data_IF_100883368375
#
_entry.id   IF_100883368375
#
_cell.length_a   1.000
_cell.length_b   1.000
_cell.length_c   1.000
_cell.angle_alpha   90.00
_cell.angle_beta   90.00
_cell.angle_gamma   90.00
#
_symmetry.space_group_name_H-M   'P 1'
#
loop_
_entity.id
_entity.type
_entity.pdbx_description
1 polymer ?
#
# COMPACT_ATOMS: atom_id res chain seq x y z
N UNK A 1 31.61 28.29 -4.49
CA UNK A 1 30.63 28.18 -3.88
C UNK A 1 30.01 26.77 -3.94
N UNK A 2 29.62 26.04 -2.63
CA UNK A 2 29.07 24.85 -2.26
C UNK A 2 28.03 24.76 -3.02
N UNK A 3 27.73 24.02 -4.20
CA UNK A 3 26.55 23.46 -4.43
C UNK A 3 25.45 22.96 -3.58
N UNK A 4 24.92 23.56 -3.00
CA UNK A 4 23.36 22.92 -1.84
C UNK A 4 23.50 22.17 -2.35
N UNK A 5 23.26 20.51 -1.65
CA UNK A 5 22.56 19.07 -2.15
C UNK A 5 21.42 19.74 -2.57
N UNK A 6 21.08 19.30 -3.98
CA UNK A 6 19.62 19.72 -3.96
C UNK A 6 18.38 18.76 -3.50
N UNK A 7 18.99 17.30 -3.62
CA UNK A 7 18.10 16.34 -2.31
C UNK A 7 18.53 16.64 -1.42
N UNK A 8 17.69 16.18 -0.28
CA UNK A 8 18.04 16.21 1.53
C UNK A 8 17.32 15.34 2.17
N UNK A 9 16.18 14.81 1.71
CA UNK A 9 15.58 14.06 2.72
C UNK A 9 14.81 12.81 1.71
N UNK A 10 14.69 11.55 2.51
CA UNK A 10 13.64 10.65 1.81
C UNK A 10 11.86 10.77 1.96
N UNK A 11 11.81 10.90 0.99
CA UNK A 11 9.81 10.77 1.02
C UNK A 11 9.20 10.06 0.29
N UNK A 12 8.25 9.47 1.19
CA UNK A 12 7.38 8.20 0.08
C UNK A 12 6.89 8.58 -0.82
N UNK A 13 6.85 8.02 -1.80
CA UNK A 13 6.54 8.74 -3.20
C UNK A 13 5.08 7.38 -3.58
N UNK A 14 5.08 6.30 -3.40
CA UNK A 14 4.23 5.51 -3.56
C UNK A 14 3.78 4.65 -2.09
N UNK A 15 3.06 3.79 -1.64
CA UNK A 15 2.62 2.94 -0.69
C UNK A 15 0.90 2.31 -0.72
N UNK A 16 1.33 1.36 -0.19
CA UNK A 16 -0.17 0.30 0.24
C UNK A 16 -0.03 0.30 1.63
N UNK A 17 -1.40 -0.86 2.06
CA UNK A 17 -0.83 -1.46 3.39
C UNK A 17 -1.64 -2.67 3.27
N UNK A 18 -0.12 -3.70 3.26
CA UNK A 18 -0.98 -5.31 3.10
C UNK A 18 -1.33 -5.91 4.04
N UNK A 19 -2.24 -6.80 4.15
CA UNK A 19 -2.82 -7.22 5.17
C UNK A 19 -3.34 -8.58 4.31
N UNK A 20 -4.14 -9.59 5.04
CA UNK A 20 -4.72 -11.07 4.82
C UNK A 20 -5.37 -10.77 3.60
N UNK A 21 -4.15 -11.64 2.29
CA UNK A 21 -4.57 -11.79 0.83
C UNK A 21 -6.00 -12.85 0.87
N UNK A 22 -5.72 -13.90 1.29
CA UNK A 22 -7.23 -14.86 1.48
C UNK A 22 -8.06 -14.48 2.48
N UNK A 23 -8.98 -15.28 1.93
CA UNK A 23 -10.42 -15.60 2.81
C UNK A 23 -10.72 -16.84 3.44
N UNK A 24 -10.37 -17.55 2.35
CA UNK A 24 -10.89 -18.74 3.09
C UNK A 24 -9.45 -19.85 2.67
N UNK A 25 -8.90 -20.11 2.30
CA UNK A 25 -7.91 -20.87 1.59
C UNK A 25 -6.09 -20.00 1.62
N UNK A 26 -5.56 -20.60 2.48
CA UNK A 26 -4.07 -19.71 2.32
C UNK A 26 -3.60 -20.20 0.69
N UNK A 27 -3.45 -18.98 0.21
CA UNK A 27 -2.73 -19.23 -1.56
C UNK A 27 -0.74 -19.53 -1.44
N UNK A 28 -0.27 -20.50 -1.86
CA UNK A 28 1.13 -20.51 -1.80
C UNK A 28 1.18 -20.27 -3.68
N UNK A 29 2.67 -19.48 -3.64
CA UNK A 29 2.82 -19.64 -4.88
C UNK A 29 4.37 -20.10 -5.16
N UNK A 30 5.04 -20.41 -6.13
CA UNK A 30 6.49 -20.97 -6.35
C UNK A 30 6.91 -20.43 -7.65
N UNK A 31 8.16 -19.95 -8.16
CA UNK A 31 8.78 -19.79 -9.63
C UNK A 31 8.11 -18.54 -9.81
N UNK A 32 7.62 -17.85 -8.98
CA UNK A 32 6.73 -16.53 -9.38
C UNK A 32 7.21 -15.39 -9.20
N UNK A 33 6.90 -14.75 -10.57
CA UNK A 33 7.23 -13.43 -10.71
C UNK A 33 6.36 -11.72 -10.79
N UNK A 34 6.27 -11.54 -9.95
CA UNK A 34 5.30 -9.82 -9.99
C UNK A 34 6.34 -8.96 -10.51
N UNK A 35 5.49 -8.00 -10.94
CA UNK A 35 6.32 -6.91 -11.62
C UNK A 35 4.94 -6.09 -11.67
N UNK A 36 5.20 -4.36 -10.59
CA UNK A 36 4.53 -3.32 -10.93
C UNK A 36 4.99 -2.24 -11.21
N UNK A 37 4.47 -1.19 -12.07
CA UNK A 37 4.69 -0.38 -12.59
C UNK A 37 4.16 0.61 -11.52
N UNK A 38 4.84 1.78 -11.55
CA UNK A 38 4.78 2.69 -10.28
C UNK A 38 5.51 3.88 -11.03
N UNK A 39 4.34 5.32 -10.84
CA UNK A 39 4.81 6.49 -11.42
C UNK A 39 5.18 6.78 -10.18
N UNK A 40 6.63 8.02 -10.60
CA UNK A 40 7.17 8.49 -10.24
C UNK A 40 6.45 10.05 -9.55
N UNK A 41 7.18 10.69 -8.55
CA UNK A 41 5.71 11.59 -7.86
C UNK A 41 6.70 12.88 -7.79
N UNK A 42 8.51 12.59 -7.50
CA UNK A 42 9.29 13.70 -7.17
C UNK A 42 10.71 13.47 -8.26
N UNK A 43 10.93 14.42 -8.47
CA UNK A 43 12.27 14.53 -8.79
C UNK A 43 13.36 14.16 -7.78
N UNK A 44 14.49 13.25 -8.27
CA UNK A 44 15.06 12.63 -7.34
C UNK A 44 16.29 11.93 -7.87
N UNK A 45 17.03 11.46 -6.68
CA UNK A 45 18.35 10.56 -7.33
C UNK A 45 18.63 9.22 -6.88
N UNK A 46 18.15 9.07 -5.91
CA UNK A 46 17.74 7.73 -5.23
C UNK A 46 16.09 6.92 -4.78
N UNK A 47 16.69 5.54 -5.01
CA UNK A 47 15.39 5.20 -4.37
C UNK A 47 15.36 3.81 -3.69
N UNK A 48 14.40 3.68 -2.90
CA UNK A 48 14.09 2.51 -1.88
C UNK A 48 13.41 2.04 -2.01
N UNK A 49 12.86 0.47 -1.14
CA UNK A 49 11.71 -0.24 -1.04
C UNK A 49 11.26 -1.04 0.03
N UNK A 50 10.76 -0.73 1.01
CA UNK A 50 10.33 -1.60 1.90
C UNK A 50 9.02 -2.57 1.56
N UNK A 51 9.53 -4.18 1.91
CA UNK A 51 8.83 -5.08 1.84
C UNK A 51 8.33 -5.63 2.95
N UNK A 52 7.28 -5.69 3.58
CA UNK A 52 6.18 -6.62 4.15
C UNK A 52 5.71 -7.75 4.32
N UNK A 53 5.61 -8.39 5.48
CA UNK A 53 5.77 -9.75 5.84
C UNK A 53 4.37 -9.60 6.91
N UNK A 54 3.69 -8.41 7.03
CA UNK A 54 3.56 -7.84 8.66
C UNK A 54 1.90 -8.69 8.52
N UNK A 55 1.34 -9.49 8.03
CA UNK A 55 0.32 -10.65 7.91
C UNK A 55 0.10 -11.94 7.67
N UNK A 56 1.89 -11.95 7.30
CA UNK A 56 2.68 -13.66 7.07
C UNK A 56 2.61 -14.07 8.21
N UNK A 57 2.30 -15.65 8.38
CA UNK A 57 2.40 -16.53 9.41
C UNK A 57 3.31 -17.76 9.09
N UNK A 58 4.33 -17.44 7.58
CA UNK A 58 5.26 -18.33 7.65
C UNK A 58 6.47 -17.01 6.69
N UNK A 59 7.73 -17.13 7.07
CA UNK A 59 9.02 -16.49 6.71
C UNK A 59 8.83 -16.65 4.88
N UNK A 60 8.93 -15.60 4.15
CA UNK A 60 9.03 -15.49 3.11
C UNK A 60 10.28 -14.86 2.78
N UNK A 61 11.02 -15.66 1.79
CA UNK A 61 11.93 -15.33 0.59
C UNK A 61 12.00 -14.81 -0.47
N UNK A 62 12.09 -13.54 -0.41
CA UNK A 62 12.68 -12.46 -2.08
C UNK A 62 13.31 -13.19 -2.42
N UNK A 63 14.04 -13.83 -3.10
CA UNK A 63 14.82 -14.69 -4.68
C UNK A 63 15.80 -13.44 -4.79
N UNK A 64 15.01 -12.56 -5.74
CA UNK A 64 15.39 -11.67 -6.20
C UNK A 64 14.67 -10.15 -6.17
N UNK A 65 14.87 -9.24 -6.02
CA UNK A 65 14.30 -8.36 -6.66
C UNK A 65 14.56 -7.33 -7.74
N UNK A 66 14.28 -6.35 -8.59
CA UNK A 66 14.86 -5.42 -9.00
C UNK A 66 14.13 -3.79 -9.26
N UNK A 67 14.68 -3.12 -10.24
CA UNK A 67 13.75 -1.96 -10.53
C UNK A 67 14.59 -1.16 -11.84
N UNK A 68 14.02 -1.18 -12.58
CA UNK A 68 14.28 -0.34 -13.83
C UNK A 68 13.11 0.56 -14.48
N UNK A 69 13.52 1.76 -14.95
CA UNK A 69 12.79 2.45 -16.36
C UNK A 69 11.61 1.86 -17.00
N UNK A 70 10.22 1.59 -16.69
CA UNK A 70 9.17 1.63 -17.48
C UNK A 70 9.13 1.70 -18.66
N UNK A 71 9.24 0.98 -19.86
CA UNK A 71 9.00 1.47 -21.25
C UNK A 71 7.36 1.59 -21.70
N UNK A 72 6.66 0.61 -20.63
CA UNK A 72 5.12 0.44 -20.85
C UNK A 72 4.77 -0.63 -19.46
N UNK A 73 3.71 -0.18 -19.43
CA UNK A 73 3.06 -1.54 -18.30
C UNK A 73 3.71 -2.38 -17.91
N UNK A 74 4.52 -3.34 -18.86
CA UNK A 74 5.00 -5.02 -18.62
C UNK A 74 6.26 -4.74 -19.29
N UNK A 75 6.92 -3.72 -19.86
CA UNK A 75 8.52 -3.97 -20.51
C UNK A 75 9.42 -2.91 -19.47
N UNK A 76 10.58 -3.05 -19.38
CA UNK A 76 11.31 -2.10 -18.81
C UNK A 76 12.30 -1.75 -19.59
N UNK A 77 13.30 -1.12 -19.46
CA UNK A 77 14.50 -0.48 -20.30
C UNK A 77 15.23 -1.33 -19.77
N UNK A 78 15.54 -2.20 -20.47
CA UNK A 78 16.61 -3.39 -19.68
C UNK A 78 18.39 -2.43 -19.60
N UNK A 79 18.63 -1.57 -20.45
CA UNK A 79 20.32 -1.08 -19.53
C UNK A 79 19.83 -0.38 -18.10
N UNK A 80 18.38 0.22 -17.75
CA UNK A 80 18.35 0.69 -16.50
C UNK A 80 18.16 -0.45 -15.34
N UNK A 81 17.91 -1.50 -15.79
CA UNK A 81 17.85 -2.53 -14.71
C UNK A 81 18.81 -2.91 -13.22
N UNK A 82 18.32 -2.49 -12.04
CA UNK A 82 19.38 -2.58 -11.34
C UNK A 82 18.89 -3.00 -10.30
N UNK A 83 19.49 -4.55 -9.52
CA UNK A 83 18.94 -4.86 -8.77
C UNK A 83 18.94 -4.02 -7.28
N UNK A 84 17.92 -4.43 -6.33
CA UNK A 84 17.37 -3.90 -5.14
C UNK A 84 18.32 -5.13 -4.47
N UNK A 85 18.92 -4.62 -3.36
CA UNK A 85 19.68 -5.19 -2.32
C UNK A 85 19.45 -5.41 -0.55
N UNK A 86 19.53 -5.85 0.20
CA UNK A 86 19.22 -6.05 1.20
C UNK A 86 20.65 -6.10 2.25
N UNK A 87 21.46 -5.09 2.65
CA UNK A 87 22.61 -5.57 3.22
C UNK A 87 23.79 -5.66 2.27
N UNK A 88 23.47 -5.04 0.69
CA UNK A 88 24.31 -5.73 -0.32
C UNK A 88 24.21 -7.22 -0.78
N UNK A 89 23.02 -8.05 -0.17
CA UNK A 89 22.77 -9.52 -1.08
C UNK A 89 21.28 -9.14 -1.45
N UNK A 90 21.39 -10.24 -2.91
CA UNK A 90 20.27 -9.99 -3.83
C UNK A 90 19.30 -10.65 -3.21
N UNK A 91 19.15 -11.08 -1.84
CA UNK A 91 17.74 -11.93 -1.80
C UNK A 91 17.70 -11.67 -0.18
N UNK A 92 16.28 -11.72 -0.11
CA UNK A 92 16.25 -11.26 1.68
C UNK A 92 15.46 -12.65 2.27
N UNK A 93 15.25 -13.28 3.10
CA UNK A 93 14.08 -13.35 4.35
C UNK A 93 13.20 -12.36 5.05
N UNK A 94 12.41 -12.73 5.17
CA UNK A 94 11.02 -11.44 5.85
C UNK A 94 10.46 -12.59 6.68
N UNK A 95 10.19 -12.43 7.81
CA UNK A 95 9.86 -12.85 9.15
C UNK A 95 8.68 -12.76 8.95
N UNK A 96 7.88 -13.68 9.52
CA UNK A 96 6.29 -13.16 10.11
C UNK A 96 6.52 -12.09 10.61
N UNK A 97 5.19 -11.64 10.02
CA UNK A 97 5.18 -9.84 10.85
C UNK A 97 6.04 -8.62 10.60
N UNK A 98 6.95 -9.27 10.02
CA UNK A 98 8.22 -8.63 9.91
C UNK A 98 8.21 -7.37 8.82
N UNK A 99 9.07 -6.55 8.54
CA UNK A 99 9.12 -5.76 7.53
C UNK A 99 10.58 -5.55 7.34
N UNK A 100 11.35 -5.23 5.80
CA UNK A 100 13.11 -4.60 5.65
C UNK A 100 12.27 -3.85 4.69
N UNK A 101 13.62 -3.29 4.82
CA UNK A 101 14.01 -1.82 4.10
C UNK A 101 15.15 -2.29 3.31
N UNK A 102 15.23 -1.99 2.00
CA UNK A 102 16.04 -2.42 1.08
C UNK A 102 17.42 -0.91 0.83
N UNK A 103 18.87 -1.97 0.64
CA UNK A 103 19.69 -0.51 0.37
C UNK A 103 19.06 0.48 -0.51
N UNK A 104 19.61 1.69 -0.79
CA UNK A 104 19.25 2.94 -1.25
C UNK A 104 19.79 2.52 -2.58
N UNK A 105 19.08 2.23 -3.72
CA UNK A 105 19.54 2.07 -5.19
C UNK A 105 19.64 3.58 -5.63
N UNK A 106 20.74 3.90 -6.73
CA UNK A 106 21.20 4.96 -7.62
C UNK A 106 20.21 5.00 -8.25
N UNK A 107 19.57 6.25 -8.65
CA UNK A 107 18.74 6.33 -10.10
C UNK A 107 18.08 7.72 -10.08
N UNK A 108 18.45 8.65 -11.24
CA UNK A 108 18.30 10.01 -11.88
C UNK A 108 16.75 9.39 -11.85
N UNK A 109 15.42 10.19 -11.72
CA UNK A 109 14.09 10.41 -11.32
C UNK A 109 13.82 11.44 -11.66
N UNK A 110 12.52 11.62 -13.08
CA UNK A 110 12.03 12.66 -12.63
C UNK A 110 10.61 12.52 -12.45
N UNK A 111 10.05 13.65 -12.07
CA UNK A 111 8.56 13.70 -11.77
C UNK A 111 7.70 13.47 -13.03
N UNK A 112 6.55 11.87 -12.97
CA UNK A 112 5.76 11.54 -14.24
C UNK A 112 7.00 10.36 -14.92
N UNK A 113 7.96 10.24 -14.68
CA UNK A 113 8.72 8.76 -14.91
C UNK A 113 8.09 7.47 -14.49
N UNK A 114 7.94 6.41 -15.26
CA UNK A 114 7.32 5.44 -14.57
C UNK A 114 8.64 4.40 -14.52
N UNK A 115 8.52 3.50 -13.42
CA UNK A 115 9.50 2.85 -12.99
C UNK A 115 8.83 1.52 -12.87
N UNK A 116 9.21 0.34 -13.12
CA UNK A 116 8.75 -0.78 -12.83
C UNK A 116 9.27 -1.40 -11.84
N UNK A 117 9.05 -2.67 -10.62
CA UNK A 117 9.86 -2.78 -9.71
C UNK A 117 9.35 -4.22 -9.77
N UNK A 118 10.37 -5.01 -9.89
CA UNK A 118 9.92 -6.99 -10.07
C UNK A 118 10.44 -7.61 -8.94
N UNK A 119 9.67 -8.32 -8.21
CA UNK A 119 9.85 -9.23 -7.00
C UNK A 119 9.68 -10.87 -7.60
N UNK A 120 10.90 -11.39 -7.22
CA UNK A 120 10.96 -12.92 -8.04
C UNK A 120 11.13 -13.81 -6.86
N UNK A 121 10.03 -14.90 -6.23
CA UNK A 121 9.73 -16.12 -5.44
C UNK A 121 9.74 -17.35 -6.08
N UNK A 122 11.38 -17.41 -5.94
CA UNK A 122 11.55 -18.44 -6.44
C UNK A 122 11.38 -20.23 -5.40
N UNK A 123 10.58 -20.07 -4.32
CA UNK A 123 10.32 -20.99 -3.57
C UNK A 123 8.90 -21.12 -3.23
N UNK A 124 8.56 -21.99 -2.59
CA UNK A 124 7.36 -22.17 -1.84
C UNK A 124 7.28 -20.83 -1.06
N UNK A 125 6.44 -19.88 -1.49
CA UNK A 125 5.65 -18.98 -1.10
C UNK A 125 4.56 -18.77 -0.45
N UNK A 126 4.23 -18.38 0.90
CA UNK A 126 2.60 -18.42 1.58
C UNK A 126 2.45 -16.63 1.01
N UNK A 127 1.43 -16.99 0.38
CA UNK A 127 0.58 -15.31 -0.76
C UNK A 127 -0.21 -14.77 0.45
N UNK A 128 0.14 -14.83 2.01
CA UNK A 128 -0.48 -13.75 2.99
C UNK A 128 -0.26 -12.76 2.99
N UNK A 129 0.58 -11.73 2.43
CA UNK A 129 0.95 -10.39 3.11
C UNK A 129 0.23 -9.59 1.46
N UNK A 130 -0.60 -9.34 1.60
CA UNK A 130 -1.19 -8.50 0.20
C UNK A 130 -2.49 -7.19 0.07
N UNK A 131 -2.21 -6.72 -1.21
CA UNK A 131 -3.55 -5.45 -0.67
C UNK A 131 -4.53 -5.63 -2.36
N UNK A 132 -5.67 -5.93 -2.33
CA UNK A 132 -6.33 -5.15 -3.49
C UNK A 132 -6.54 -4.19 -3.44
N UNK A 133 -6.19 -3.45 -4.44
CA UNK A 133 -6.70 -1.98 -4.74
C UNK A 133 -7.22 -2.19 -6.17
N UNK A 134 -7.64 -0.92 -6.75
CA UNK A 134 -8.07 -0.35 -7.99
C UNK A 134 -7.65 1.20 -7.98
N UNK A 135 -7.52 1.67 -9.43
CA UNK A 135 -7.42 2.64 -9.93
C UNK A 135 -6.52 2.42 -10.92
N UNK A 136 -6.50 3.84 -11.97
CA UNK A 136 -5.58 3.94 -13.03
C UNK A 136 -4.41 3.47 -12.86
N UNK A 137 -3.71 4.16 -11.70
CA UNK A 137 -2.83 3.51 -11.32
C UNK A 137 -1.43 2.63 -10.70
N UNK A 138 -3.02 1.80 -10.42
CA UNK A 138 -2.63 0.32 -10.08
C UNK A 138 -2.97 -1.14 -10.28
N UNK A 139 -2.12 -1.35 -11.13
CA UNK A 139 -1.74 -2.23 -11.73
C UNK A 139 -0.59 -2.95 -11.62
N UNK A 140 -0.53 -4.31 -11.57
CA UNK A 140 0.02 -5.14 -11.83
C UNK A 140 0.05 -6.30 -12.20
N UNK A 141 1.44 -7.21 -12.88
CA UNK A 141 1.80 -8.14 -13.61
C UNK A 141 2.42 -9.29 -12.81
N UNK A 142 1.97 -10.46 -13.47
CA UNK A 142 2.88 -11.82 -12.70
C UNK A 142 2.98 -12.87 -13.74
N UNK A 143 4.01 -13.54 -14.06
CA UNK A 143 4.01 -14.65 -14.62
C UNK A 143 4.96 -15.96 -13.90
N UNK A 144 4.80 -17.36 -14.30
CA UNK A 144 5.82 -18.10 -13.39
C UNK A 144 7.40 -17.86 -14.19
N UNK A 145 8.06 -18.39 -13.83
CA UNK A 145 9.59 -17.88 -13.90
C UNK A 145 10.60 -16.65 -13.64
N UNK A 146 11.84 -17.00 -13.34
CA UNK A 146 12.89 -16.05 -13.25
C UNK A 146 13.03 -14.84 -14.38
N UNK A 147 11.80 -13.61 -14.32
CA UNK A 147 11.83 -12.76 -15.20
C UNK A 147 12.44 -11.40 -14.40
N UNK A 148 13.34 -11.37 -13.27
CA UNK A 148 13.81 -10.44 -12.59
C UNK A 148 15.00 -9.12 -13.58
N UNK A 149 15.59 -9.88 -14.43
CA UNK A 149 16.26 -9.21 -15.23
C UNK A 149 16.27 -9.30 -16.75
N UNK A 150 14.77 -9.78 -17.09
CA UNK A 150 14.36 -9.87 -18.08
C UNK A 150 13.46 -8.42 -18.37
N UNK A 151 13.83 -8.22 -19.90
CA UNK A 151 13.03 -6.42 -20.34
C UNK A 151 11.47 -6.92 -20.39
N UNK A 152 10.83 -8.15 -20.94
CA UNK A 152 9.36 -8.60 -20.90
C UNK A 152 9.20 -9.36 -19.98
N UNK A 153 7.79 -9.66 -19.39
CA UNK A 153 7.23 -10.40 -19.19
C UNK A 153 7.12 -11.66 -20.50
N UNK A 154 6.79 -12.66 -20.08
CA UNK A 154 6.37 -14.14 -21.31
C UNK A 154 5.10 -13.47 -21.58
N UNK A 155 4.74 -12.81 -23.29
CA UNK A 155 3.35 -12.48 -23.61
C UNK A 155 2.16 -13.64 -23.47
N UNK A 156 2.83 -15.12 -23.41
CA UNK A 156 1.67 -16.14 -23.95
C UNK A 156 1.12 -16.71 -22.10
N UNK A 157 1.48 -16.04 -21.72
CA UNK A 157 1.68 -16.36 -19.76
C UNK A 157 1.69 -15.45 -18.98
N UNK A 158 1.94 -14.24 -18.88
CA UNK A 158 1.62 -13.17 -18.50
C UNK A 158 -0.03 -12.90 -18.20
N UNK A 159 -0.34 -12.69 -16.70
CA UNK A 159 -1.50 -11.90 -16.37
C UNK A 159 -1.44 -11.02 -15.60
N UNK A 160 -1.99 -10.07 -15.94
CA UNK A 160 -2.35 -8.63 -15.17
C UNK A 160 -2.77 -9.23 -13.45
N UNK A 161 -2.99 -8.28 -12.49
CA UNK A 161 -3.28 -8.41 -10.71
C UNK A 161 -3.54 -6.82 -10.52
N UNK A 162 -4.86 -7.04 -9.85
CA UNK A 162 -4.74 -5.61 -8.70
C UNK A 162 -4.38 -6.08 -7.51
N UNK A 163 -3.78 -7.52 -6.84
CA UNK A 163 -3.53 -7.33 -6.28
C UNK A 163 -1.86 -7.18 -5.82
N UNK A 164 -1.47 -6.58 -4.73
CA UNK A 164 -0.21 -6.07 -4.46
C UNK A 164 0.42 -6.78 -3.24
N UNK A 165 1.20 -8.42 -3.28
CA UNK A 165 2.23 -8.60 -2.70
C UNK A 165 3.46 -7.66 -2.12
N UNK A 166 3.64 -8.13 -0.67
CA UNK A 166 4.83 -7.51 -0.32
C UNK A 166 4.96 -6.52 -0.23
N UNK A 167 4.79 -5.65 -1.21
CA UNK A 167 5.47 -3.86 -1.31
C UNK A 167 4.77 -3.06 -0.95
N UNK A 168 5.24 -2.58 0.38
CA UNK A 168 4.59 -1.81 1.15
C UNK A 168 4.42 -0.35 0.65
N UNK A 169 5.97 0.14 0.72
CA UNK A 169 6.29 1.68 0.42
C UNK A 169 7.53 1.91 -0.49
N UNK A 170 7.77 2.67 -1.28
CA UNK A 170 8.93 3.34 -2.51
C UNK A 170 8.73 4.60 -1.73
N UNK A 171 10.58 4.36 -1.55
CA UNK A 171 10.40 5.85 -0.94
C UNK A 171 11.80 6.90 -1.88
N UNK A 172 11.06 8.12 -2.36
CA UNK A 172 12.60 8.95 -3.03
C UNK A 172 13.56 9.90 -2.07
N UNK A 173 14.77 9.91 -2.40
CA UNK A 173 15.69 10.95 -1.63
C UNK A 173 15.50 12.42 -2.72
N UNK A 174 14.77 13.49 -2.09
CA UNK A 174 14.39 14.16 -3.13
C UNK A 174 14.47 15.63 -2.18
N UNK A 175 13.73 16.63 -2.98
CA UNK A 175 13.71 18.02 -2.37
C UNK A 175 13.47 18.20 -0.83
N UNK A 176 13.34 19.12 -0.17
CA UNK A 176 13.10 19.42 1.31
C UNK A 176 11.54 20.01 1.10
N UNK A 177 10.98 20.76 0.17
CA UNK A 177 9.80 21.00 -0.10
C UNK A 177 8.67 19.72 -0.45
N UNK A 178 9.28 18.52 -0.49
CA UNK A 178 8.22 17.69 -1.25
C UNK A 178 7.79 16.85 0.44
N UNK A 179 6.42 16.50 0.16
CA UNK A 179 6.02 15.41 1.24
C UNK A 179 5.19 14.74 1.04
N UNK A 180 4.59 13.90 1.83
CA UNK A 180 3.81 12.46 1.27
C UNK A 180 2.54 12.90 2.10
N UNK A 181 1.15 12.32 1.14
CA UNK A 181 -0.14 13.20 1.72
C UNK A 181 -0.13 10.85 1.98
N UNK A 182 -0.97 11.20 2.84
CA UNK A 182 -1.35 9.60 3.34
C UNK A 182 -2.78 9.59 3.04
N UNK A 183 -3.52 8.86 2.15
CA UNK A 183 -5.34 8.66 2.02
C UNK A 183 -5.36 7.06 2.76
N UNK A 184 -5.69 7.20 4.25
CA UNK A 184 -6.05 6.17 5.12
C UNK A 184 -7.73 5.61 5.18
N UNK A 185 -8.09 4.52 4.75
CA UNK A 185 -9.53 4.17 5.04
C UNK A 185 -9.77 2.44 4.80
N UNK A 186 -10.89 2.17 4.63
CA UNK A 186 -11.50 1.04 3.99
C UNK A 186 -11.73 1.15 2.36
N UNK A 187 -12.57 -0.06 2.09
CA UNK A 187 -12.64 -0.45 0.82
C UNK A 187 -12.96 0.88 -0.49
N UNK A 188 -13.81 2.14 0.23
CA UNK A 188 -13.69 3.34 -0.29
C UNK A 188 -12.27 3.71 -0.80
N UNK A 189 -11.37 3.86 0.15
CA UNK A 189 -9.82 4.34 -0.16
C UNK A 189 -9.32 3.52 -1.09
N UNK A 190 -9.04 2.26 -0.64
CA UNK A 190 -8.74 1.08 -1.72
C UNK A 190 -8.96 0.64 -2.97
N UNK A 191 -9.90 1.76 -3.14
CA UNK A 191 -10.32 2.24 -4.72
C UNK A 191 -9.62 3.65 -5.06
N UNK A 192 -10.22 3.79 -6.01
CA UNK A 192 -9.63 4.60 -7.26
C UNK A 192 -9.16 6.34 -6.85
N UNK A 193 -10.20 6.35 -5.26
CA UNK A 193 -9.82 7.99 -5.70
C UNK A 193 -8.75 8.58 -5.35
N UNK A 194 -7.71 8.10 -4.61
CA UNK A 194 -6.59 7.83 -4.22
C UNK A 194 -5.49 8.26 -5.42
N UNK A 195 -5.81 7.33 -6.37
CA UNK A 195 -5.18 7.26 -8.07
C UNK A 195 -5.40 8.77 -8.90
N UNK A 196 -6.93 9.13 -8.72
CA UNK A 196 -7.31 10.39 -9.37
C UNK A 196 -6.89 11.34 -8.42
N UNK A 197 -6.67 11.50 -7.12
CA UNK A 197 -6.31 12.43 -6.56
C UNK A 197 -4.50 12.80 -6.89
N UNK A 198 -3.65 11.53 -7.02
CA UNK A 198 -2.39 11.64 -7.80
C UNK A 198 -2.08 12.47 -8.92
N UNK A 199 -3.04 11.67 -10.04
CA UNK A 199 -3.50 12.71 -11.26
C UNK A 199 -3.20 13.69 -10.82
N UNK A 200 -4.91 14.05 -10.40
CA UNK A 200 -4.75 15.71 -10.36
C UNK A 200 -4.06 16.54 -9.84
N UNK A 201 -2.67 16.19 -9.00
CA UNK A 201 -1.76 17.04 -8.73
C UNK A 201 -0.80 17.18 -9.57
N UNK A 202 -0.76 16.20 -11.12
CA UNK A 202 -0.33 16.23 -12.32
C UNK A 202 -0.49 17.23 -13.28
N UNK A 203 -1.96 17.24 -13.05
CA UNK A 203 -2.62 18.17 -14.12
C UNK A 203 -2.64 19.50 -13.47
N UNK A 204 -2.92 19.99 -12.41
CA UNK A 204 -3.25 21.03 -11.92
C UNK A 204 -1.35 21.51 -10.93
N UNK A 205 -0.53 21.05 -11.49
CA UNK A 205 1.00 21.40 -11.25
C UNK A 205 1.69 21.26 -9.09
N UNK A 206 0.82 20.96 -8.69
CA UNK A 206 1.20 20.71 -7.58
C UNK A 206 2.41 19.59 -7.56
N UNK A 207 3.25 20.05 -7.62
CA UNK A 207 4.74 19.17 -7.71
C UNK A 207 5.26 18.73 -6.53
N UNK A 208 4.76 19.27 -5.12
CA UNK A 208 5.83 18.83 -4.00
C UNK A 208 4.77 17.91 -3.36
N UNK A 209 3.93 17.50 -3.75
CA UNK A 209 2.98 16.14 -3.05
C UNK A 209 3.02 14.84 -3.59
N UNK A 210 2.80 13.75 -3.09
CA UNK A 210 3.14 12.38 -3.40
C UNK A 210 1.52 12.01 -2.52
N UNK A 211 0.69 10.80 -3.12
CA UNK A 211 -0.23 10.23 -2.49
C UNK A 211 0.15 8.69 -2.22
N UNK A 212 -0.21 8.59 -0.88
CA UNK A 212 0.08 7.41 -0.48
C UNK A 212 -1.19 6.26 0.28
N UNK A 213 -1.67 5.21 -0.43
CA UNK A 213 -2.93 4.79 -0.02
C UNK A 213 -2.32 3.89 1.17
N UNK A 214 -3.22 3.68 2.35
CA UNK A 214 -3.29 3.10 3.30
C UNK A 214 -4.51 2.53 3.67
N UNK A 215 -4.98 1.41 2.63
CA UNK A 215 -6.70 1.25 2.69
C UNK A 215 -6.58 0.35 2.80
N UNK A 216 -7.77 -0.90 3.54
CA UNK A 216 -8.18 -2.31 3.92
C UNK A 216 -9.54 -2.18 3.64
N UNK A 217 -9.98 -3.10 2.60
CA UNK A 217 -11.36 -3.01 2.82
C UNK A 217 -11.71 -3.74 3.13
N UNK A 218 -13.06 -3.79 3.85
CA UNK A 218 -13.69 -4.53 5.29
C UNK A 218 -13.52 -3.89 6.30
N UNK A 219 -12.55 -2.86 6.53
CA UNK A 219 -11.48 -3.18 8.16
C UNK A 219 -12.80 -1.26 8.32
N UNK A 220 -12.36 -1.53 10.05
CA UNK A 220 -13.33 -0.80 10.81
C UNK A 220 -12.34 0.06 12.08
N UNK A 221 -13.02 0.92 12.57
CA UNK A 221 -11.90 1.86 13.88
C UNK A 221 -12.15 1.20 14.64
N UNK A 222 -13.20 0.66 15.48
CA UNK A 222 -13.26 0.19 16.89
C UNK A 222 -13.43 -1.27 16.92
N UNK A 223 -13.17 -2.08 15.77
CA UNK A 223 -13.57 -3.72 16.09
C UNK A 223 -12.60 -3.96 14.98
N UNK A 224 -11.54 -5.17 15.32
CA UNK A 224 -11.61 -6.08 13.77
C UNK A 224 -12.37 -7.64 13.93
N UNK A 225 -12.45 -8.41 13.09
CA UNK A 225 -12.79 -9.81 13.10
C UNK A 225 -12.12 -10.79 13.76
N UNK A 226 -12.56 -12.12 14.11
CA UNK A 226 -12.02 -12.67 15.33
C UNK A 226 -12.52 -14.06 15.20
N UNK A 227 -12.52 -13.91 13.42
CA UNK A 227 -12.73 -15.37 12.85
C UNK A 227 -11.82 -15.33 11.50
N UNK A 228 -11.83 -16.67 10.60
CA UNK A 228 -10.98 -16.57 9.55
C UNK A 228 -11.45 -16.19 8.34
N UNK A 229 -13.49 -16.38 8.85
CA UNK A 229 -14.04 -15.65 7.52
C UNK A 229 -13.55 -14.15 6.46
N UNK A 230 -13.32 -13.50 8.15
CA UNK A 230 -13.52 -11.85 8.05
C UNK A 230 -11.55 -11.82 8.16
N UNK A 231 -11.10 -12.52 8.53
CA UNK A 231 -9.75 -12.25 8.83
C UNK A 231 -9.14 -11.07 7.45
N UNK A 232 -9.45 -11.28 6.36
CA UNK A 232 -8.98 -10.57 4.94
C UNK A 232 -9.26 -9.12 5.46
N UNK A 233 -10.21 -8.65 6.25
CA UNK A 233 -10.90 -7.53 6.71
C UNK A 233 -9.65 -6.60 7.45
N UNK A 234 -8.46 -7.52 8.09
CA UNK A 234 -7.05 -6.73 8.89
C UNK A 234 -7.49 -5.95 10.18
N UNK A 235 -6.52 -5.57 10.85
CA UNK A 235 -6.29 -5.24 12.29
C UNK A 235 -7.54 -3.72 11.90
N UNK A 236 -7.92 -3.56 12.93
CA UNK A 236 -8.88 -2.46 13.19
C UNK A 236 -8.04 -0.97 13.49
N UNK A 237 -8.50 0.10 13.38
CA UNK A 237 -8.15 1.21 13.22
C UNK A 237 -7.27 1.19 13.98
N UNK A 238 -7.18 1.24 15.17
CA UNK A 238 -6.68 1.46 16.31
C UNK A 238 -5.08 0.96 16.57
N UNK A 239 -5.22 -0.71 16.18
CA UNK A 239 -3.85 -1.19 16.30
C UNK A 239 -2.67 -1.12 14.65
N UNK A 240 -3.49 -0.56 13.60
CA UNK A 240 -3.01 0.41 12.33
C UNK A 240 -2.34 1.31 12.18
N UNK A 241 -3.46 2.30 12.54
CA UNK A 241 -3.08 3.54 12.41
C UNK A 241 -1.85 4.33 12.31
N UNK A 242 -1.23 3.99 13.52
CA UNK A 242 0.38 4.74 14.07
C UNK A 242 0.91 4.15 13.07
N UNK A 243 1.17 2.37 12.95
CA UNK A 243 2.74 2.06 11.77
C UNK A 243 2.35 2.16 10.37
N UNK A 244 1.14 2.56 9.92
CA UNK A 244 0.65 2.79 8.54
C UNK A 244 0.93 4.14 8.10
N UNK A 245 0.74 5.13 9.36
CA UNK A 245 1.00 6.84 9.65
C UNK A 245 2.64 6.78 9.72
N UNK A 246 3.46 6.10 9.75
CA UNK A 246 5.17 6.13 10.16
C UNK A 246 5.53 6.24 8.86
N UNK A 247 5.49 7.39 7.91
CA UNK A 247 5.75 7.38 6.63
C UNK A 247 7.04 8.74 6.47
N UNK A 248 7.70 7.53 5.62
CA UNK A 248 9.06 8.96 5.04
C UNK A 248 8.48 10.70 4.96
N UNK A 249 8.78 11.40 5.46
CA UNK A 249 8.33 12.55 4.69
C UNK A 249 6.50 12.82 4.47
N UNK A 250 5.84 12.26 5.94
CA UNK A 250 4.27 12.46 5.93
C UNK A 250 4.31 13.87 6.72
N UNK A 251 3.41 14.68 5.56
CA UNK A 251 2.99 16.07 5.96
C UNK A 251 1.73 16.39 6.27
N UNK A 252 0.67 15.35 5.67
CA UNK A 252 -0.72 15.31 5.90
C UNK A 252 -1.12 13.92 5.67
N UNK A 253 -2.75 13.48 6.30
CA UNK A 253 -3.14 12.14 6.21
C UNK A 253 -4.99 12.98 5.89
N UNK A 254 -5.55 12.26 4.93
CA UNK A 254 -6.88 11.91 4.24
C UNK A 254 -7.24 10.92 4.82
N UNK A 255 -8.37 11.07 6.16
CA UNK A 255 -9.12 10.09 6.55
C UNK A 255 -10.60 9.34 6.19
N UNK A 256 -10.62 8.72 5.67
CA UNK A 256 -12.01 8.61 5.48
C UNK A 256 -12.59 6.78 5.62
N UNK A 257 -12.56 6.53 6.68
CA UNK A 257 -13.04 5.76 7.78
C UNK A 257 -13.79 5.38 8.74
N UNK A 258 -14.60 4.25 9.04
CA UNK A 258 -15.73 4.48 9.38
C UNK A 258 -17.07 3.81 9.43
N UNK A 259 -16.88 3.45 8.03
CA UNK A 259 -17.80 3.32 7.30
C UNK A 259 -18.78 1.59 7.65
N UNK A 260 -17.57 1.05 7.83
CA UNK A 260 -17.75 -0.62 8.07
C UNK A 260 -17.91 -0.84 9.67
N UNK A 261 -17.91 0.34 10.22
CA UNK A 261 -18.52 -0.16 12.03
C UNK A 261 -20.15 0.05 12.01
N UNK A 262 -20.57 1.05 10.92
CA UNK A 262 -22.22 0.65 11.00
C UNK A 262 -22.92 -0.14 9.99
N UNK A 263 -22.28 -0.46 8.79
CA UNK A 263 -22.87 -1.40 7.97
C UNK A 263 -22.77 -2.63 8.26
N UNK A 264 -21.47 -3.18 8.77
CA UNK A 264 -21.35 -4.93 8.95
C UNK A 264 -22.53 -5.26 9.78
N UNK A 265 -22.80 -4.59 11.16
CA UNK A 265 -23.47 -5.11 12.13
C UNK A 265 -25.13 -4.99 11.90
N UNK A 266 -25.28 -3.73 10.65
CA UNK A 266 -26.67 -3.70 10.19
C UNK A 266 -26.58 -4.72 8.78
N UNK A 267 -26.32 -4.75 7.96
CA UNK A 267 -26.51 -5.47 6.45
C UNK A 267 -26.57 -7.05 6.55
N UNK A 268 -26.74 -7.56 5.55
CA UNK A 268 -27.59 -8.81 4.88
C UNK A 268 -26.59 -10.05 6.28
N UNK A 269 -25.36 -9.84 5.83
CA UNK A 269 -24.32 -10.60 7.01
C UNK A 269 -24.65 -10.82 8.11
N UNK A 270 -25.55 -9.98 8.65
CA UNK A 270 -25.50 -10.04 9.99
C UNK A 270 -25.40 -11.49 10.77
N UNK A 271 -24.24 -11.74 11.83
CA UNK A 271 -24.28 -12.93 12.08
C UNK A 271 -23.36 -13.06 13.35
N UNK A 272 -23.00 -14.32 14.19
CA UNK A 272 -22.34 -14.56 15.36
C UNK A 272 -21.03 -13.48 15.51
N UNK A 273 -20.68 -13.25 14.41
CA UNK A 273 -19.26 -12.60 13.97
C UNK A 273 -19.56 -10.73 13.75
N UNK A 274 -21.03 -10.44 13.55
CA UNK A 274 -20.92 -9.10 12.55
C UNK A 274 -22.44 -8.89 13.57
N UNK A 275 -22.18 -9.32 15.07
CA UNK A 275 -24.21 -9.06 15.77
C UNK A 275 -24.18 -7.28 15.62
N UNK A 276 -25.57 -7.49 16.17
CA UNK A 276 -25.96 -5.69 15.98
C UNK A 276 -25.61 -5.25 17.16
N UNK A 277 -24.94 -6.17 18.14
CA UNK A 277 -24.77 -5.29 19.41
C UNK A 277 -23.09 -4.73 18.66
N UNK A 278 -22.84 -5.21 18.17
CA UNK A 278 -21.45 -4.27 17.70
C UNK A 278 -21.42 -2.95 16.90
N UNK A 279 -22.96 -2.18 16.65
CA UNK A 279 -23.38 -1.30 16.02
C UNK A 279 -23.09 0.08 17.12
N UNK A 280 -21.90 0.65 17.05
CA UNK A 280 -21.17 1.79 17.55
C UNK A 280 -22.34 2.79 17.94
N UNK A 281 -22.44 4.11 19.16
CA UNK A 281 -22.76 5.31 18.99
C UNK A 281 -22.49 5.97 18.25
N UNK A 282 -22.73 7.38 17.69
CA UNK A 282 -21.95 8.32 17.05
C UNK A 282 -21.13 9.22 18.01
N UNK A 283 -21.10 9.17 19.23
CA UNK A 283 -20.44 9.54 20.02
C UNK A 283 -19.31 8.48 20.26
N UNK A 284 -19.03 6.99 20.10
CA UNK A 284 -18.07 5.78 19.88
C UNK A 284 -17.50 6.53 18.36
N UNK A 285 -17.99 6.77 17.64
CA UNK A 285 -17.26 6.73 16.35
C UNK A 285 -16.92 7.94 16.90
N UNK A 286 -16.99 9.15 17.13
CA UNK A 286 -16.25 10.42 17.39
C UNK A 286 -15.16 10.53 18.02
N UNK A 287 -14.98 9.56 19.43
CA UNK A 287 -14.02 9.14 20.02
C UNK A 287 -13.27 8.43 19.58
N UNK A 288 -13.42 7.38 18.86
CA UNK A 288 -12.56 6.78 18.03
C UNK A 288 -11.76 7.01 16.56
N UNK A 289 -12.58 8.46 16.25
CA UNK A 289 -11.98 8.81 15.10
C UNK A 289 -10.44 9.86 15.71
N UNK A 290 -11.54 10.83 17.19
CA UNK A 290 -10.67 11.60 17.56
C UNK A 290 -9.20 11.25 18.35
N UNK A 291 -9.87 10.14 19.02
CA UNK A 291 -8.66 9.58 20.13
C UNK A 291 -7.23 9.11 19.66
N UNK A 292 -8.24 8.00 18.76
CA UNK A 292 -7.18 6.64 17.96
C UNK A 292 -6.36 7.79 16.57
N UNK A 293 -7.39 8.27 16.02
CA UNK A 293 -6.24 9.10 14.88
C UNK A 293 -5.71 10.32 14.80
N UNK A 294 -6.85 11.71 15.16
CA UNK A 294 -5.99 12.92 15.10
C UNK A 294 -5.50 12.87 15.94
N UNK A 295 -5.75 12.42 17.40
CA UNK A 295 -4.33 12.99 18.62
C UNK A 295 -3.16 12.20 17.93
N UNK A 296 -2.74 10.60 17.03
CA UNK A 296 -1.92 9.97 16.79
C UNK A 296 -1.39 10.86 15.78
N UNK A 297 -2.00 11.35 14.91
CA UNK A 297 -1.66 11.81 13.35
C UNK A 297 -1.01 13.62 13.71
N UNK A 298 -1.36 14.45 15.17
CA UNK A 298 -1.02 15.74 15.01
C UNK A 298 0.24 15.06 16.06
N UNK A 299 0.59 14.12 17.31
CA UNK A 299 1.70 14.03 17.49
C UNK A 299 2.53 13.25 16.82
N UNK A 300 2.25 13.38 15.62
CA UNK A 300 3.72 13.33 14.41
C UNK A 300 3.39 14.10 13.61
N UNK A 301 3.23 15.30 13.88
CA UNK A 301 3.05 16.99 13.15
C UNK A 301 2.19 16.83 11.95
N UNK A 302 1.28 15.99 11.45
CA UNK A 302 0.81 15.46 10.44
C UNK A 302 -0.55 16.58 10.18
N UNK A 303 -0.82 17.43 8.99
CA UNK A 303 -2.18 17.88 8.96
C UNK A 303 -3.08 16.99 8.78
N UNK A 304 -4.71 17.15 9.45
CA UNK A 304 -5.24 16.01 9.09
C UNK A 304 -6.23 15.96 8.74
N UNK A 305 -7.46 15.21 7.56
CA UNK A 305 -8.52 15.86 7.17
C UNK A 305 -9.27 14.64 7.25
N UNK A 306 -10.17 14.75 7.06
CA UNK A 306 -11.01 13.79 7.46
C UNK A 306 -12.59 13.80 6.41
N UNK A 307 -12.78 12.46 5.59
CA UNK A 307 -14.05 12.66 5.17
C UNK A 307 -15.31 12.37 5.90
N UNK A 308 -16.34 13.09 5.39
CA UNK A 308 -17.57 13.16 5.82
C UNK A 308 -18.09 11.55 5.82
N UNK A 309 -18.69 10.60 6.58
CA UNK A 309 -19.20 9.34 6.01
C UNK A 309 -20.09 9.18 4.96
N UNK A 310 -20.60 8.07 4.03
CA UNK A 310 -21.20 8.41 3.03
C UNK A 310 -22.65 8.05 3.28
N UNK A 311 -24.10 8.93 2.87
CA UNK A 311 -24.79 8.41 3.57
C UNK A 311 -25.53 6.68 2.96
N UNK A 312 -26.04 6.21 4.07
CA UNK A 312 -26.28 4.96 3.84
C UNK A 312 -27.99 4.69 4.25
N UNK A 313 -28.72 5.54 4.19
CA UNK A 313 -30.09 5.34 4.25
C UNK A 313 -30.44 4.55 3.00
N UNK A 314 -31.18 3.60 3.25
CA UNK A 314 -31.48 2.60 2.27
C UNK A 314 -30.96 1.00 2.17
N UNK A 315 -29.33 1.49 2.83
CA UNK A 315 -28.39 0.39 2.48
C UNK A 315 -29.28 -0.87 3.23
N UNK A 316 -28.99 -2.06 2.59
CA UNK A 316 -29.28 -3.45 2.42
C UNK A 316 -29.75 -3.70 3.98
N UNK A 317 -30.66 -3.02 4.65
CA UNK A 317 -30.67 -3.35 6.25
C UNK A 317 -31.78 -4.19 6.60
N UNK A 318 -31.81 -5.42 7.46
CA UNK A 318 -32.85 -5.89 8.22
C UNK A 318 -33.78 -5.54 9.10
N UNK A 319 -32.95 -4.01 9.15
CA UNK A 319 -34.11 -3.27 10.49
C UNK A 319 -34.94 -2.08 8.84
N UNK A 320 -36.09 -2.65 8.58
CA UNK A 320 -37.31 -2.15 7.86
C UNK A 320 -38.11 -1.26 9.29
#
# INVERSE_FOLDING_TARGET
>A
MNEKQKYTKWVACWGNAPSISDRELVTYAKDLNLRYPVRICFNGNKIRFHFSNITGQEAIKISAATVGMAIDDRSVDASTIKDITFGGCKSVVVEPGGQVISDEVNMELSRGDNVSVTIYLGEYTMMNSGVLITGPLSKGFFAYGDYSHERELPLNSTRSTNWFYFLDTIDIYTEDKNHALICYGDSITAQDWPDYLMLRTYEDGYDSVSVIRRAISGTRILREYDCITYAAYGAKGEKRFNRETDVAGAGAVIIQHGINDIIHPVGEEVNIFRPMSDLPTCQDMIDGVTDIYVKCARNKGLKVYSGTLLPIKGWRTYAA
#
